data_IF_653331161211
#
_entry.id   IF_653331161211
#
_cell.length_a   1.000
_cell.length_b   1.000
_cell.length_c   1.000
_cell.angle_alpha   90.00
_cell.angle_beta   90.00
_cell.angle_gamma   90.00
#
_symmetry.space_group_name_H-M   'P 1'
#
loop_
_entity.id
_entity.type
_entity.pdbx_description
1 polymer ?
#
# COMPACT_ATOMS: atom_id res chain seq x y z
N UNK A 1 -7.70 -17.88 -25.09
CA UNK A 1 -7.52 -19.01 -24.07
C UNK A 1 -8.06 -18.05 -22.72
N UNK A 2 -9.29 -17.70 -22.07
CA UNK A 2 -9.71 -17.10 -21.44
C UNK A 2 -9.72 -17.37 -20.21
N UNK A 3 -8.81 -16.19 -18.89
CA UNK A 3 -8.94 -16.59 -18.06
C UNK A 3 -9.73 -16.34 -17.03
N UNK A 4 -10.45 -17.73 -17.04
CA UNK A 4 -11.90 -17.96 -16.01
C UNK A 4 -10.94 -18.53 -15.30
N UNK A 5 -10.04 -17.42 -13.63
CA UNK A 5 -9.65 -18.33 -12.68
C UNK A 5 -10.02 -17.24 -11.31
N UNK A 6 -11.66 -16.84 -11.29
CA UNK A 6 -12.33 -16.61 -10.32
C UNK A 6 -11.51 -17.19 -8.96
N UNK A 7 -10.36 -16.96 -8.59
CA UNK A 7 -9.71 -17.67 -7.03
C UNK A 7 -9.01 -16.14 -6.31
N UNK A 8 -9.98 -15.80 -5.25
CA UNK A 8 -9.58 -14.64 -4.68
C UNK A 8 -8.38 -14.58 -4.59
N UNK A 9 -7.41 -13.13 -5.34
CA UNK A 9 -6.33 -13.11 -4.56
C UNK A 9 -6.46 -12.55 -3.22
N UNK A 10 -6.46 -13.11 -2.17
CA UNK A 10 -5.62 -12.71 -0.51
C UNK A 10 -5.04 -11.36 -0.34
N UNK A 11 -5.43 -10.25 -0.59
CA UNK A 11 -4.17 -9.14 -0.27
C UNK A 11 -4.29 -8.66 1.18
N UNK A 12 -3.37 -8.46 2.05
CA UNK A 12 -2.77 -8.41 3.49
C UNK A 12 -2.03 -7.01 3.55
N UNK A 13 -2.20 -5.70 4.25
CA UNK A 13 -1.65 -4.78 4.14
C UNK A 13 -0.63 -4.81 5.28
N UNK A 14 0.22 -4.36 5.82
CA UNK A 14 1.32 -4.18 6.82
C UNK A 14 0.98 -2.48 7.66
N UNK A 15 0.25 -2.45 7.94
CA UNK A 15 -0.20 -1.26 8.57
C UNK A 15 -0.37 -1.13 9.80
N UNK A 16 0.28 0.28 10.37
CA UNK A 16 0.52 -0.15 12.01
C UNK A 16 -0.59 1.58 12.28
N UNK A 17 -0.82 0.53 13.92
CA UNK A 17 -2.24 2.06 14.00
C UNK A 17 -1.46 3.12 14.36
N UNK A 18 -2.22 3.92 13.89
CA UNK A 18 -3.05 5.23 14.47
C UNK A 18 -3.89 5.52 13.53
N UNK A 19 -4.95 5.00 13.83
CA UNK A 19 -6.46 5.08 13.16
C UNK A 19 -8.08 4.71 13.97
N UNK A 20 -7.86 5.55 15.34
CA UNK A 20 -9.15 5.82 15.49
C UNK A 20 -10.08 7.02 15.01
N UNK A 21 -10.13 6.59 13.70
CA UNK A 21 -10.94 7.45 12.46
C UNK A 21 -12.61 7.95 13.70
N UNK A 22 -12.38 8.66 14.49
CA UNK A 22 -13.67 9.70 14.79
C UNK A 22 -13.75 10.36 13.56
N UNK A 23 -14.93 10.25 12.66
CA UNK A 23 -15.56 10.65 11.69
C UNK A 23 -15.50 12.08 12.08
N UNK A 24 -13.94 12.64 12.03
CA UNK A 24 -14.91 14.66 12.56
C UNK A 24 -15.14 15.37 10.80
N UNK A 25 -16.43 15.54 10.80
CA UNK A 25 -16.55 16.46 9.57
C UNK A 25 -15.91 18.09 9.94
N UNK A 26 -15.10 18.43 8.98
CA UNK A 26 -14.21 19.62 9.67
C UNK A 26 -14.94 20.71 8.59
N UNK A 27 -15.93 20.71 7.84
CA UNK A 27 -16.85 21.46 7.24
C UNK A 27 -16.02 22.21 6.31
N UNK A 28 -15.24 21.72 6.08
CA UNK A 28 -14.00 22.42 5.45
C UNK A 28 -14.76 22.85 3.64
N UNK A 29 -13.83 23.77 3.19
CA UNK A 29 -14.43 24.23 1.69
C UNK A 29 -13.81 22.91 0.64
N UNK A 30 -14.46 22.34 0.10
CA UNK A 30 -13.17 21.34 -0.78
C UNK A 30 -13.10 22.29 -1.84
N UNK A 31 -13.85 22.86 -2.51
CA UNK A 31 -13.88 23.87 -4.18
C UNK A 31 -13.39 25.27 -4.06
N UNK A 32 -12.94 25.63 -4.28
CA UNK A 32 -12.79 26.92 -4.64
C UNK A 32 -13.19 27.96 -6.28
N UNK A 33 -14.11 28.66 -5.76
CA UNK A 33 -14.87 29.41 -7.03
C UNK A 33 -13.56 30.55 -7.66
N UNK A 34 -13.25 30.30 -9.10
CA UNK A 34 -12.26 31.04 -9.63
C UNK A 34 -13.46 31.76 -10.51
N UNK A 35 -13.74 33.19 -11.14
CA UNK A 35 -14.40 34.18 -11.69
C UNK A 35 -13.01 34.14 -12.90
N UNK A 36 -13.00 33.62 -14.19
CA UNK A 36 -12.25 33.83 -15.40
C UNK A 36 -13.15 34.03 -16.56
N UNK A 37 -13.65 35.06 -16.47
CA UNK A 37 -14.93 35.29 -17.27
C UNK A 37 -16.23 34.74 -17.02
N UNK A 38 -16.11 33.31 -16.77
CA UNK A 38 -17.21 32.36 -16.24
C UNK A 38 -16.66 31.79 -14.70
N UNK A 39 -17.68 31.41 -13.74
CA UNK A 39 -17.35 31.44 -12.02
C UNK A 39 -17.13 29.57 -12.54
N UNK A 40 -15.74 29.10 -12.37
CA UNK A 40 -15.07 27.85 -12.64
C UNK A 40 -14.86 27.68 -11.18
N UNK A 41 -15.42 26.29 -10.79
CA UNK A 41 -15.05 25.61 -9.21
C UNK A 41 -14.01 24.81 -9.58
N UNK A 42 -12.91 24.67 -8.88
CA UNK A 42 -12.01 23.58 -8.87
C UNK A 42 -11.31 23.16 -7.03
N UNK A 43 -10.99 21.94 -7.68
CA UNK A 43 -10.95 21.10 -6.12
C UNK A 43 -9.66 21.86 -5.32
N UNK A 44 -9.77 22.50 -3.64
CA UNK A 44 -8.52 22.66 -3.19
C UNK A 44 -7.51 21.95 -2.91
N UNK A 45 -7.68 20.60 -3.54
CA UNK A 45 -6.76 19.47 -3.42
C UNK A 45 -6.96 18.63 -4.40
N UNK A 46 -6.34 17.80 -5.18
CA UNK A 46 -6.45 16.71 -6.25
C UNK A 46 -5.23 15.97 -5.97
N UNK A 47 -5.80 14.85 -4.64
CA UNK A 47 -4.83 13.27 -5.27
C UNK A 47 -4.94 12.61 -6.15
N UNK A 48 -3.67 12.26 -6.82
CA UNK A 48 -3.76 10.97 -8.23
C UNK A 48 -3.95 9.25 -7.39
N UNK A 49 -4.90 8.71 -7.55
CA UNK A 49 -4.75 7.45 -7.28
C UNK A 49 -4.86 6.54 -8.33
N UNK A 50 -3.94 5.14 -7.76
CA UNK A 50 -3.81 4.16 -8.30
C UNK A 50 -4.37 2.95 -8.37
N UNK A 51 -5.06 2.37 -9.33
CA UNK A 51 -5.96 0.76 -8.51
C UNK A 51 -4.60 0.33 -8.37
N UNK A 52 -4.84 -0.15 -7.11
CA UNK A 52 -4.61 -1.34 -6.69
C UNK A 52 -4.32 -2.87 -7.64
N UNK A 53 -5.64 -3.42 -8.11
CA UNK A 53 -6.28 -4.37 -8.76
C UNK A 53 -5.64 -4.08 -10.09
N UNK A 54 -5.55 -3.15 -10.85
CA UNK A 54 -5.10 -2.83 -12.28
C UNK A 54 -3.56 -2.98 -12.47
N UNK A 55 -2.92 -2.50 -11.15
CA UNK A 55 -1.48 -2.51 -10.65
C UNK A 55 -1.20 -4.09 -10.64
N UNK A 56 -1.99 -4.79 -10.08
CA UNK A 56 -1.73 -6.39 -9.67
C UNK A 56 -1.86 -6.88 -10.95
N UNK A 57 -2.71 -6.54 -11.35
CA UNK A 57 -3.34 -7.73 -12.97
C UNK A 57 -1.97 -7.29 -14.17
N UNK A 58 -2.03 -6.03 -13.94
CA UNK A 58 -0.40 -5.50 -15.07
C UNK A 58 1.02 -6.34 -14.45
N UNK A 59 1.10 -6.77 -13.10
CA UNK A 59 2.24 -7.46 -12.49
C UNK A 59 2.00 -8.97 -12.33
N UNK A 60 0.81 -9.93 -12.42
CA UNK A 60 0.53 -10.85 -12.57
C UNK A 60 0.59 -11.30 -14.38
N UNK A 61 0.76 -10.11 -14.82
CA UNK A 61 0.35 -10.29 -16.53
C UNK A 61 2.19 -10.51 -16.79
N UNK A 62 3.07 -10.62 -15.98
CA UNK A 62 4.23 -10.46 -16.46
C UNK A 62 5.05 -12.04 -16.32
N UNK A 63 5.86 -12.53 -17.30
CA UNK A 63 6.68 -14.03 -17.01
C UNK A 63 7.27 -13.92 -16.07
N UNK A 64 6.81 -15.18 -15.41
CA UNK A 64 7.84 -15.50 -14.07
C UNK A 64 7.57 -14.86 -12.95
N UNK A 65 6.85 -13.91 -12.87
CA UNK A 65 6.28 -12.98 -11.57
C UNK A 65 5.30 -13.90 -10.63
N UNK A 66 4.48 -14.98 -11.12
CA UNK A 66 4.12 -16.39 -9.93
C UNK A 66 5.08 -17.05 -9.42
N UNK A 67 6.02 -17.21 -9.86
CA UNK A 67 6.73 -18.09 -9.56
C UNK A 67 7.71 -17.49 -8.34
N UNK A 68 8.20 -16.09 -8.90
CA UNK A 68 8.80 -15.20 -8.32
C UNK A 68 8.26 -14.44 -6.33
N UNK A 69 6.68 -14.63 -6.59
CA UNK A 69 5.99 -14.78 -5.40
C UNK A 69 6.23 -15.48 -4.32
N UNK A 70 6.50 -17.00 -5.03
CA UNK A 70 6.22 -18.06 -4.59
C UNK A 70 7.69 -18.51 -4.06
N UNK A 71 8.77 -18.23 -4.47
CA UNK A 71 9.84 -18.94 -4.52
C UNK A 71 10.14 -18.71 -2.74
N UNK A 72 10.23 -17.93 -2.01
CA UNK A 72 10.06 -17.70 -0.48
C UNK A 72 9.88 -19.44 -0.13
N UNK A 73 9.16 -20.13 -0.17
CA UNK A 73 8.47 -21.07 0.21
C UNK A 73 9.89 -22.42 -0.25
N UNK A 74 10.18 -22.32 -1.19
CA UNK A 74 11.72 -22.94 -0.99
C UNK A 74 12.62 -23.02 -0.93
N UNK A 75 12.60 -21.87 -0.27
CA UNK A 75 14.26 -21.30 0.52
C UNK A 75 14.39 -22.27 1.52
N UNK A 76 15.95 -22.47 2.05
CA UNK A 76 16.71 -22.79 2.58
C UNK A 76 16.56 -22.02 3.76
N UNK A 77 15.98 -22.85 5.08
CA UNK A 77 15.71 -22.61 6.62
C UNK A 77 16.94 -22.59 6.86
N UNK A 78 17.57 -21.81 7.91
CA UNK A 78 19.00 -21.76 9.03
C UNK A 78 18.08 -21.93 9.95
N UNK A 79 18.35 -22.77 11.53
CA UNK A 79 17.76 -22.45 12.50
C UNK A 79 18.21 -21.85 13.54
N UNK A 80 17.37 -21.08 14.43
CA UNK A 80 18.08 -19.87 14.93
C UNK A 80 18.70 -18.54 14.48
N UNK A 81 18.37 -18.69 12.85
CA UNK A 81 18.69 -16.97 12.10
C UNK A 81 17.80 -16.30 11.36
N UNK A 82 17.46 -15.21 11.31
CA UNK A 82 17.25 -14.47 10.61
C UNK A 82 17.49 -13.93 9.29
N UNK A 83 17.02 -13.98 8.46
CA UNK A 83 17.73 -13.92 6.61
C UNK A 83 16.27 -12.80 6.25
N UNK A 84 15.44 -12.77 6.44
CA UNK A 84 14.71 -12.43 5.56
C UNK A 84 13.14 -12.16 6.32
N UNK A 85 12.30 -11.52 5.95
CA UNK A 85 11.19 -11.22 6.76
C UNK A 85 9.95 -12.16 6.61
N UNK A 86 10.26 -13.24 6.01
CA UNK A 86 9.67 -14.50 5.78
C UNK A 86 9.89 -15.74 7.17
N UNK A 87 11.24 -14.91 7.85
CA UNK A 87 11.62 -15.57 9.30
C UNK A 87 10.58 -14.60 10.32
N UNK A 88 9.96 -13.96 10.11
CA UNK A 88 9.51 -12.82 11.27
C UNK A 88 8.22 -14.22 11.53
N UNK A 89 8.14 -13.82 13.00
CA UNK A 89 6.56 -13.99 13.77
C UNK A 89 5.58 -14.07 12.95
N UNK A 90 5.46 -12.58 12.44
CA UNK A 90 3.93 -12.60 11.73
C UNK A 90 4.00 -13.29 10.09
N UNK A 91 5.00 -13.70 9.92
CA UNK A 91 5.16 -14.63 8.81
C UNK A 91 4.27 -15.89 8.79
N UNK A 92 4.80 -16.61 9.89
CA UNK A 92 4.21 -17.66 10.74
C UNK A 92 3.68 -18.21 11.51
N UNK A 93 2.75 -17.07 11.99
CA UNK A 93 1.63 -16.95 12.83
C UNK A 93 0.24 -15.97 12.37
N UNK A 94 0.69 -15.33 11.39
CA UNK A 94 -1.25 -14.65 10.97
C UNK A 94 -2.16 -15.36 10.21
N UNK A 95 -3.13 -15.48 10.95
CA UNK A 95 -4.11 -16.35 10.49
C UNK A 95 -4.78 -15.19 9.49
N UNK A 96 -5.73 -16.02 9.10
CA UNK A 96 -6.92 -15.40 8.11
C UNK A 96 -8.19 -15.32 8.69
N UNK A 97 -9.33 -14.94 8.41
CA UNK A 97 -10.67 -15.12 8.90
C UNK A 97 -10.99 -16.29 9.21
N UNK A 98 -10.62 -17.26 8.78
CA UNK A 98 -10.99 -19.01 8.58
C UNK A 98 -9.83 -19.90 9.85
N UNK A 99 -9.05 -18.92 10.16
CA UNK A 99 -8.21 -19.76 11.40
C UNK A 99 -6.58 -20.21 11.00
N UNK A 100 -6.73 -20.21 9.37
CA UNK A 100 -5.57 -21.13 8.78
C UNK A 100 -4.57 -20.22 8.54
N UNK A 101 -3.07 -20.35 8.53
CA UNK A 101 -2.41 -19.75 8.24
C UNK A 101 -2.10 -19.24 6.84
N UNK A 102 -2.21 -17.37 6.90
CA UNK A 102 -2.31 -16.49 5.94
C UNK A 102 -1.61 -17.11 4.71
N UNK A 103 0.07 -16.99 5.03
CA UNK A 103 1.06 -17.56 4.34
C UNK A 103 0.79 -19.09 3.37
N UNK A 104 0.01 -19.74 4.28
CA UNK A 104 0.16 -21.38 3.89
C UNK A 104 -1.10 -21.21 2.25
N UNK A 105 -1.93 -20.50 2.04
CA UNK A 105 -2.19 -20.61 0.65
C UNK A 105 -1.68 -19.88 -0.36
N UNK A 106 -1.73 -20.66 -1.39
CA UNK A 106 -1.26 -20.34 -2.59
C UNK A 106 -1.76 -18.82 -3.48
N UNK A 107 -0.62 -17.88 -3.99
CA UNK A 107 -0.94 -16.19 -4.06
C UNK A 107 -1.43 -15.54 -2.46
N UNK A 108 -1.46 -16.08 -1.67
CA UNK A 108 -1.16 -15.03 -0.57
C UNK A 108 -0.81 -13.90 -0.56
N UNK A 109 -0.76 -12.73 -0.82
CA UNK A 109 0.34 -11.59 -1.30
C UNK A 109 0.46 -10.37 0.60
N UNK A 110 1.44 -10.60 1.10
CA UNK A 110 1.76 -10.13 1.57
C UNK A 110 2.41 -8.28 1.60
N UNK A 111 1.88 -7.23 1.56
CA UNK A 111 2.24 -5.94 1.36
C UNK A 111 2.84 -5.17 2.55
N UNK A 112 3.82 -4.05 2.43
CA UNK A 112 4.31 -3.46 3.21
C UNK A 112 3.44 -1.97 2.52
N UNK A 113 2.82 -0.82 3.56
CA UNK A 113 2.47 0.38 3.37
C UNK A 113 3.16 1.17 3.57
N UNK A 114 4.26 1.92 2.87
CA UNK A 114 5.14 2.76 2.49
C UNK A 114 4.80 4.58 2.54
N UNK A 115 4.73 5.12 3.14
CA UNK A 115 4.31 6.84 2.99
C UNK A 115 6.10 7.44 3.39
N UNK A 116 6.21 8.06 2.48
CA UNK A 116 7.35 8.96 2.04
C UNK A 116 6.85 10.32 1.61
N UNK A 117 7.88 11.34 2.42
CA UNK A 117 7.41 12.95 2.17
C UNK A 117 8.55 13.41 1.41
N UNK A 118 8.67 13.73 0.01
CA UNK A 118 9.73 14.47 -0.45
C UNK A 118 9.64 16.05 -1.09
N UNK A 119 10.17 17.01 -1.10
CA UNK A 119 10.32 18.32 -1.33
C UNK A 119 10.49 17.98 -3.42
N UNK A 120 9.21 18.25 -3.56
CA UNK A 120 8.90 18.68 -5.58
C UNK A 120 10.00 19.75 -5.82
N UNK A 121 10.16 20.67 -5.37
CA UNK A 121 10.21 21.52 -6.12
C UNK A 121 12.49 22.09 -5.15
N UNK A 122 12.86 22.86 -6.03
CA UNK A 122 14.39 23.19 -5.32
C UNK A 122 14.03 24.53 -4.66
N UNK A 123 12.93 25.58 -5.71
CA UNK A 123 12.91 27.13 -5.28
C UNK A 123 11.91 27.12 -3.84
N UNK A 124 10.86 25.78 -3.34
CA UNK A 124 10.30 26.31 -2.56
C UNK A 124 9.92 25.07 -1.90
N UNK A 125 9.62 25.42 -0.31
CA UNK A 125 8.96 24.48 0.46
C UNK A 125 7.95 23.97 -0.14
N UNK A 126 7.61 23.12 -0.77
CA UNK A 126 6.46 22.05 -0.94
C UNK A 126 7.06 20.90 -1.12
N UNK A 127 6.67 20.21 0.20
CA UNK A 127 6.43 18.51 0.60
C UNK A 127 5.19 17.74 -0.18
N UNK A 128 5.76 17.00 -0.76
CA UNK A 128 4.55 16.08 -1.25
C UNK A 128 4.46 14.69 -0.83
N UNK A 129 3.77 13.90 -0.54
CA UNK A 129 3.71 12.57 -0.09
C UNK A 129 3.48 11.47 -1.30
N UNK A 130 4.35 10.20 -0.93
CA UNK A 130 4.29 9.25 -1.78
C UNK A 130 3.56 8.09 -0.89
N UNK A 131 2.10 7.44 -1.12
CA UNK A 131 1.74 6.37 -0.15
C UNK A 131 2.65 5.19 -1.69
N UNK A 132 2.80 4.38 -1.58
CA UNK A 132 3.39 3.31 -1.75
C UNK A 132 3.46 1.92 -1.06
N UNK A 133 3.39 0.88 -2.21
CA UNK A 133 3.19 -0.89 -1.41
C UNK A 133 4.21 -1.48 -1.99
N UNK A 134 4.96 -1.97 -0.93
CA UNK A 134 6.12 -3.04 -1.68
C UNK A 134 5.20 -4.35 -1.21
N UNK A 135 5.67 -5.96 -2.31
CA UNK A 135 4.91 -7.27 -2.32
C UNK A 135 6.25 -7.59 -1.63
N UNK A 136 5.58 -7.83 0.00
CA UNK A 136 6.63 -8.63 0.49
C UNK A 136 7.27 -9.70 -0.07
N UNK A 137 6.43 -10.68 -0.59
CA UNK A 137 6.86 -12.04 -1.42
C UNK A 137 8.00 -12.01 -2.20
N UNK A 138 8.15 -11.04 -2.57
CA UNK A 138 9.09 -10.77 -3.66
C UNK A 138 10.47 -11.30 -2.87
N UNK A 139 11.58 -11.91 -3.49
CA UNK A 139 12.73 -12.09 -3.75
C UNK A 139 13.37 -10.81 -2.79
N UNK A 140 14.22 -10.60 -2.09
CA UNK A 140 15.11 -9.10 -1.52
C UNK A 140 15.55 -8.58 -2.97
N UNK A 141 16.91 -9.18 -3.89
CA UNK A 141 16.94 -8.83 -4.99
C UNK A 141 16.09 -7.94 -5.55
N UNK A 142 14.75 -8.24 -5.70
CA UNK A 142 14.03 -7.49 -6.67
C UNK A 142 12.48 -7.12 -6.46
N UNK A 143 12.17 -7.08 -4.92
CA UNK A 143 11.34 -6.31 -4.16
C UNK A 143 11.23 -4.91 -4.19
N UNK A 144 12.01 -4.36 -3.82
CA UNK A 144 12.24 -2.61 -3.93
C UNK A 144 12.69 -1.98 -5.34
N UNK A 145 12.95 -3.06 -5.96
CA UNK A 145 13.09 -2.24 -7.67
C UNK A 145 11.60 -1.54 -7.83
N UNK A 146 11.98 -0.39 -8.56
CA UNK A 146 10.54 0.70 -9.49
C UNK A 146 9.66 -0.39 -10.15
N UNK A 147 9.75 -1.60 -10.53
CA UNK A 147 8.93 -2.12 -11.40
C UNK A 147 8.21 -3.03 -10.56
N UNK A 148 8.25 -3.22 -9.36
CA UNK A 148 7.81 -3.84 -8.18
C UNK A 148 7.12 -3.04 -7.15
N UNK A 149 7.23 -1.83 -6.77
CA UNK A 149 6.41 -0.89 -6.26
C UNK A 149 5.18 -0.89 -6.88
N UNK A 150 4.08 -0.91 -6.27
CA UNK A 150 2.92 -0.02 -6.42
C UNK A 150 2.79 1.32 -5.50
N UNK A 151 2.87 2.13 -6.79
CA UNK A 151 2.35 3.64 -6.05
C UNK A 151 0.69 3.71 -6.14
N UNK A 152 0.76 3.95 -4.87
CA UNK A 152 -1.36 3.97 -4.70
C UNK A 152 -1.87 5.32 -4.80
N UNK A 153 -1.04 6.14 -3.68
CA UNK A 153 -1.47 7.65 -4.00
C UNK A 153 -0.39 8.67 -3.82
N UNK A 154 -0.69 9.37 -4.05
CA UNK A 154 0.07 11.40 -4.06
C UNK A 154 -0.38 12.15 -3.63
N UNK A 155 0.02 11.82 -2.54
CA UNK A 155 -0.41 13.36 -1.39
C UNK A 155 -0.30 14.50 -1.65
N UNK A 156 -1.07 15.69 -2.38
CA UNK A 156 -0.22 17.25 -2.55
C UNK A 156 -0.27 17.57 -1.51
N UNK A 157 1.08 18.57 -1.53
CA UNK A 157 1.73 19.37 -0.85
C UNK A 157 0.31 20.29 -0.23
N UNK A 158 1.09 21.84 0.10
CA UNK A 158 2.96 22.08 0.19
C UNK A 158 3.66 21.85 1.26
N UNK A 159 2.82 21.07 2.13
CA UNK A 159 2.94 20.77 3.76
C UNK A 159 2.62 19.07 4.16
N UNK A 160 3.64 18.63 4.70
CA UNK A 160 2.70 17.16 5.66
C UNK A 160 1.68 17.30 6.61
N UNK A 161 0.69 16.39 5.88
CA UNK A 161 -0.80 16.96 6.42
C UNK A 161 -0.48 15.90 8.07
N UNK A 162 -1.46 16.84 8.80
CA UNK A 162 -1.63 16.46 10.31
C UNK A 162 -2.01 15.04 10.32
N UNK A 163 -1.89 13.95 11.48
CA UNK A 163 -2.32 12.54 11.42
C UNK A 163 -3.69 12.40 10.81
N UNK A 164 -4.62 13.14 11.19
CA UNK A 164 -5.86 13.21 11.03
C UNK A 164 -6.44 13.25 9.88
N UNK A 165 -5.33 14.21 8.89
CA UNK A 165 -5.54 14.36 7.10
C UNK A 165 -5.38 13.10 6.32
N UNK A 166 -4.00 12.46 6.88
CA UNK A 166 -3.19 11.69 6.05
C UNK A 166 -4.71 10.22 6.11
N UNK A 167 -4.98 9.98 7.52
CA UNK A 167 -6.32 9.02 7.04
C UNK A 167 -7.26 8.95 6.32
N UNK A 168 -7.26 10.53 5.72
CA UNK A 168 -8.32 10.74 4.51
C UNK A 168 -8.23 10.74 3.15
N UNK A 169 -6.77 10.66 3.12
CA UNK A 169 -5.87 10.09 2.07
C UNK A 169 -6.26 8.54 1.93
N UNK A 170 -5.63 7.93 3.06
CA UNK A 170 -5.70 6.51 3.22
C UNK A 170 -6.92 5.52 2.91
N UNK A 171 -8.10 6.24 3.28
CA UNK A 171 -9.86 5.92 3.31
C UNK A 171 -9.79 5.57 1.56
N UNK A 172 -8.97 6.14 0.68
CA UNK A 172 -9.05 5.08 -0.96
C UNK A 172 -8.31 4.00 -0.98
N UNK A 173 -7.80 3.35 -0.24
CA UNK A 173 -7.62 2.00 0.40
C UNK A 173 -8.56 0.72 0.04
N UNK A 174 -8.71 0.24 -0.94
CA UNK A 174 -10.14 -0.75 -0.79
C UNK A 174 -10.10 -1.47 0.63
N UNK A 175 -11.20 -1.03 1.58
CA UNK A 175 -11.70 -1.66 2.62
C UNK A 175 -10.54 -2.01 3.42
N UNK A 176 -10.32 -1.08 4.40
CA UNK A 176 -9.95 -1.52 5.68
C UNK A 176 -10.27 -2.85 6.92
N UNK A 177 -11.55 -3.43 6.59
CA UNK A 177 -12.27 -4.20 7.77
C UNK A 177 -11.67 -5.84 7.61
N UNK A 178 -10.08 -6.52 6.86
CA UNK A 178 -10.15 -7.47 7.13
C UNK A 178 -8.76 -7.99 7.61
N UNK A 179 -8.06 -6.90 8.32
CA UNK A 179 -6.50 -6.70 7.87
C UNK A 179 -6.38 -5.83 10.04
N UNK A 180 -6.67 -6.62 10.66
CA UNK A 180 -6.38 -6.47 12.28
C UNK A 180 -5.82 -7.49 12.44
N UNK A 181 -4.50 -7.47 12.49
CA UNK A 181 -3.05 -8.34 13.61
C UNK A 181 -2.04 -8.04 13.08
N UNK A 182 -1.30 -6.78 14.19
CA UNK A 182 -0.03 -6.81 14.23
C UNK A 182 1.03 -6.43 13.19
N UNK A 183 2.21 -5.46 13.31
CA UNK A 183 2.72 -4.23 13.94
C UNK A 183 4.49 -4.14 13.08
N UNK A 184 4.76 -3.46 12.21
CA UNK A 184 6.01 -2.97 12.38
C UNK A 184 6.32 -2.06 11.14
N UNK A 185 6.49 -1.02 11.64
CA UNK A 185 6.82 0.50 10.77
C UNK A 185 8.21 0.79 10.93
N UNK A 186 8.95 0.54 9.68
CA UNK A 186 10.43 0.96 9.65
C UNK A 186 10.12 2.35 8.57
N UNK A 187 10.05 3.63 9.41
CA UNK A 187 10.44 4.72 9.35
C UNK A 187 12.05 5.14 8.59
N UNK A 188 12.27 5.60 8.02
CA UNK A 188 13.85 5.65 7.60
C UNK A 188 14.31 6.98 7.87
#
# INVERSE_FOLDING_TARGET
>A
MLLESTIPIKVCFALLSALNATHYICNAQLFQSVNIGASKMYANKVSAFNSIKYALTVMFSRPGFESAIEAWRYRTRHNNTMYDIYDGQFWNEFKDRDGNLFTSQARSLLFTLNVDWFQSSKRTVYSVGAVYLTINNLPRSIRYKKENIILVCVIPGPREPKDMQINNYLQVLPSLPMLLSKFVLLCS
#
